data_IF_808267223785
#
_entry.id   IF_808267223785
#
_cell.length_a   1.000
_cell.length_b   1.000
_cell.length_c   1.000
_cell.angle_alpha   90.00
_cell.angle_beta   90.00
_cell.angle_gamma   90.00
#
_symmetry.space_group_name_H-M   'P 1'
#
loop_
_entity.id
_entity.type
_entity.pdbx_description
1 polymer ?
#
# COMPACT_ATOMS: atom_id res chain seq x y z
N UNK A 1 18.90 17.25 -3.25
CA UNK A 1 19.29 16.07 -2.71
C UNK A 1 17.84 15.40 -3.70
N UNK A 2 17.97 14.07 -3.38
CA UNK A 2 17.30 13.00 -4.23
C UNK A 2 16.01 12.47 -3.83
N UNK A 3 15.49 11.71 -4.46
CA UNK A 3 14.00 11.44 -3.89
C UNK A 3 14.03 10.38 -2.73
N UNK A 4 14.79 9.61 -2.79
CA UNK A 4 14.92 8.90 -1.73
C UNK A 4 15.72 9.35 -0.40
N UNK A 5 16.32 10.51 -0.45
CA UNK A 5 16.81 10.98 0.68
C UNK A 5 15.68 11.91 1.30
N UNK A 6 15.39 12.83 0.33
CA UNK A 6 13.89 13.59 1.21
C UNK A 6 13.09 13.15 1.74
N UNK A 7 12.47 11.55 1.23
CA UNK A 7 11.43 10.58 1.74
C UNK A 7 11.87 9.85 3.09
N UNK A 8 13.26 9.89 3.21
CA UNK A 8 13.63 8.73 4.43
C UNK A 8 13.11 9.16 5.17
N UNK A 9 13.11 9.93 6.03
CA UNK A 9 12.91 9.84 7.58
C UNK A 9 11.08 9.73 7.13
N UNK A 10 9.86 10.02 6.35
CA UNK A 10 8.92 9.64 6.33
C UNK A 10 8.73 7.99 6.31
N UNK A 11 9.39 7.95 5.28
CA UNK A 11 9.35 5.78 4.86
C UNK A 11 9.98 5.89 6.58
N UNK A 12 10.85 5.96 7.19
CA UNK A 12 11.25 5.23 8.49
C UNK A 12 10.42 5.48 9.41
N UNK A 13 9.48 6.40 9.51
CA UNK A 13 8.17 6.78 10.83
C UNK A 13 7.53 5.32 10.25
N UNK A 14 6.94 5.31 9.01
CA UNK A 14 6.24 4.08 8.22
C UNK A 14 6.27 2.83 8.69
N UNK A 15 7.74 2.87 8.40
CA UNK A 15 8.19 1.19 8.46
C UNK A 15 8.06 0.99 10.04
N UNK A 16 8.37 1.92 10.69
CA UNK A 16 8.17 1.76 12.55
C UNK A 16 6.62 1.66 12.86
N UNK A 17 5.81 1.60 12.53
CA UNK A 17 4.41 1.95 13.00
C UNK A 17 4.35 0.52 13.83
N UNK A 18 3.43 0.39 14.58
CA UNK A 18 3.06 -1.33 15.22
C UNK A 18 3.09 -1.69 14.49
N UNK A 19 1.71 -1.46 13.46
CA UNK A 19 1.20 -2.70 12.83
C UNK A 19 1.73 -3.03 11.53
N UNK A 20 2.60 -2.35 10.87
CA UNK A 20 3.60 -3.13 10.18
C UNK A 20 4.85 -3.72 10.80
N UNK A 21 4.98 -3.66 11.88
CA UNK A 21 6.28 -4.25 12.51
C UNK A 21 5.93 -5.28 12.52
N UNK A 22 4.74 -5.48 13.07
CA UNK A 22 3.61 -6.44 13.72
C UNK A 22 3.39 -7.69 12.21
N UNK A 23 3.20 -6.80 11.05
CA UNK A 23 3.05 -7.69 9.66
C UNK A 23 4.50 -8.04 9.14
N UNK A 24 5.80 -7.19 9.61
CA UNK A 24 6.61 -8.26 9.15
C UNK A 24 7.31 -8.87 9.82
N UNK A 25 7.09 -9.53 11.21
CA UNK A 25 7.14 -10.30 11.98
C UNK A 25 6.33 -11.72 11.71
N UNK A 26 5.56 -11.68 11.00
CA UNK A 26 4.11 -12.71 10.89
C UNK A 26 3.63 -12.38 11.74
N UNK A 27 2.80 -11.79 12.82
CA UNK A 27 1.98 -11.48 13.95
C UNK A 27 0.69 -11.15 13.43
N UNK A 28 0.39 -11.05 12.06
CA UNK A 28 -0.84 -10.56 12.32
C UNK A 28 -1.93 -11.50 12.43
N UNK A 29 -3.26 -11.13 12.80
CA UNK A 29 -4.25 -12.49 12.66
C UNK A 29 -4.74 -12.52 10.91
N UNK A 30 -5.22 -13.27 11.05
CA UNK A 30 -6.58 -13.16 9.46
C UNK A 30 -7.10 -12.17 9.43
N UNK A 31 -7.67 -12.02 10.57
CA UNK A 31 -8.58 -10.71 10.77
C UNK A 31 -8.40 -9.39 10.70
N UNK A 32 -7.02 -9.45 11.07
CA UNK A 32 -6.21 -8.40 11.07
C UNK A 32 -5.86 -7.49 9.51
N UNK A 33 -4.98 -9.54 9.03
CA UNK A 33 -4.77 -8.76 7.57
C UNK A 33 -5.78 -8.68 6.43
N UNK A 34 -6.85 -9.29 7.22
CA UNK A 34 -7.96 -8.44 6.16
C UNK A 34 -8.43 -6.87 6.13
N UNK A 35 -8.41 -6.62 7.36
CA UNK A 35 -8.89 -5.35 7.41
C UNK A 35 -7.45 -4.25 6.88
N UNK A 36 -6.33 -4.98 7.18
CA UNK A 36 -4.91 -4.19 6.24
C UNK A 36 -5.42 -4.33 4.38
N UNK A 37 -5.54 -5.74 3.83
CA UNK A 37 -6.00 -5.58 2.58
C UNK A 37 -6.89 -4.79 1.98
N UNK A 38 -7.97 -4.55 3.03
CA UNK A 38 -9.53 -3.73 2.67
C UNK A 38 -9.17 -2.28 2.56
N UNK A 39 -8.34 -1.74 3.12
CA UNK A 39 -7.83 -0.48 2.85
C UNK A 39 -7.12 -0.34 2.03
N UNK A 40 -5.98 -1.34 1.64
CA UNK A 40 -5.21 -1.83 0.08
C UNK A 40 -6.02 -1.50 -1.41
N UNK A 41 -7.19 -2.32 -0.88
CA UNK A 41 -7.80 -2.71 -2.27
C UNK A 41 -8.66 -1.01 -2.83
N UNK A 42 -9.54 0.02 -1.63
CA UNK A 42 -9.50 1.09 -2.12
C UNK A 42 -8.63 1.91 -2.49
N UNK A 43 -7.29 1.77 -2.49
CA UNK A 43 -6.50 2.72 -2.96
C UNK A 43 -6.22 2.39 -3.98
N UNK A 44 -5.87 1.43 -3.99
CA UNK A 44 -5.48 0.47 -5.57
C UNK A 44 -6.44 0.80 -6.41
N UNK A 45 -7.97 0.39 -6.02
CA UNK A 45 -8.86 0.44 -6.98
C UNK A 45 -8.97 1.77 -7.92
N UNK A 46 -8.63 2.61 -6.25
CA UNK A 46 -8.84 4.06 -7.12
C UNK A 46 -8.03 4.61 -7.85
N UNK A 47 -6.50 4.19 -7.21
CA UNK A 47 -5.27 4.14 -8.27
C UNK A 47 -5.30 3.93 -10.00
N UNK A 48 -6.12 2.37 -9.72
CA UNK A 48 -5.83 1.91 -11.03
C UNK A 48 -6.77 2.01 -12.26
N UNK A 49 -8.02 2.16 -11.53
CA UNK A 49 -9.92 2.11 -12.21
C UNK A 49 -9.38 3.24 -13.23
N UNK A 50 -9.63 3.53 -14.48
CA UNK A 50 -9.73 4.41 -15.61
C UNK A 50 -8.10 5.18 -16.12
N UNK A 51 -7.07 4.46 -15.47
CA UNK A 51 -6.04 5.03 -15.11
C UNK A 51 -4.87 4.53 -16.03
N UNK A 52 -3.92 5.12 -16.70
CA UNK A 52 -2.71 4.30 -16.98
C UNK A 52 -1.73 4.23 -16.50
N UNK A 53 -0.96 3.13 -16.24
CA UNK A 53 0.37 2.75 -15.26
C UNK A 53 1.52 2.59 -15.96
N UNK A 54 2.49 3.34 -15.65
CA UNK A 54 3.74 2.98 -16.30
C UNK A 54 4.06 2.04 -16.93
N UNK A 55 3.41 0.50 -16.34
CA UNK A 55 3.24 -0.74 -16.87
C UNK A 55 1.89 -1.47 -16.09
N UNK A 56 1.28 -2.29 -17.20
CA UNK A 56 0.24 -3.23 -16.61
C UNK A 56 0.37 -3.76 -15.67
N UNK A 57 1.54 -4.40 -16.11
CA UNK A 57 2.27 -5.66 -15.09
C UNK A 57 2.24 -5.06 -13.33
N UNK A 58 2.27 -3.80 -13.49
CA UNK A 58 1.58 -3.17 -12.08
C UNK A 58 0.39 -3.22 -11.13
N UNK A 59 -0.30 -3.97 -12.12
CA UNK A 59 -1.66 -3.39 -11.30
C UNK A 59 -2.21 -5.11 -10.63
N UNK A 60 -2.51 -4.24 -9.30
CA UNK A 60 -2.65 -5.38 -8.20
C UNK A 60 -4.17 -5.56 -7.34
N UNK A 61 -5.01 -4.49 -8.24
CA UNK A 61 -6.27 -4.76 -7.79
C UNK A 61 -7.12 -5.89 -7.69
N UNK A 62 -6.75 -7.07 -8.73
CA UNK A 62 -7.35 -8.36 -8.77
C UNK A 62 -6.28 -8.89 -7.91
N UNK A 63 -5.08 -8.90 -7.99
CA UNK A 63 -4.28 -10.20 -7.18
C UNK A 63 -4.88 -9.69 -5.36
N UNK A 64 -5.06 -8.72 -4.59
CA UNK A 64 -5.47 -7.70 -3.45
C UNK A 64 -7.27 -8.68 -3.64
N UNK A 65 -7.92 -8.55 -4.67
CA UNK A 65 -9.57 -9.57 -4.69
C UNK A 65 -9.39 -10.41 -4.58
N UNK A 66 -8.37 -11.27 -4.99
CA UNK A 66 -8.04 -12.78 -5.22
C UNK A 66 -7.75 -13.42 -3.40
N UNK A 67 -6.74 -12.33 -2.91
CA UNK A 67 -6.64 -12.79 -1.25
C UNK A 67 -7.98 -12.24 -0.58
N UNK A 68 -8.44 -11.53 -0.92
CA UNK A 68 -10.22 -11.35 0.27
C UNK A 68 -10.72 -12.52 -0.16
N UNK A 69 -10.90 -12.72 -0.97
CA UNK A 69 -11.62 -13.64 -1.54
C UNK A 69 -11.24 -15.48 -0.84
N UNK A 70 -9.91 -15.32 -0.91
CA UNK A 70 -9.12 -16.74 -0.08
C UNK A 70 -9.61 -16.74 1.62
N UNK A 71 -9.54 -15.69 1.91
CA UNK A 71 -9.76 -15.40 3.25
C UNK A 71 -10.77 -15.63 4.15
N UNK A 72 -11.69 -14.88 3.72
CA UNK A 72 -12.89 -14.73 3.17
C UNK A 72 -13.54 -14.95 4.64
N UNK A 73 -13.25 -14.37 5.29
CA UNK A 73 -13.83 -14.61 7.24
C UNK A 73 -14.87 -13.55 6.88
N UNK A 74 -14.93 -11.96 6.25
CA UNK A 74 -15.30 -11.18 7.15
C UNK A 74 -16.68 -10.73 6.17
N UNK A 75 -17.53 -10.45 7.25
CA UNK A 75 -18.98 -9.89 6.85
C UNK A 75 -18.87 -8.53 7.17
N UNK A 76 -17.54 -7.95 7.99
CA UNK A 76 -17.61 -6.96 8.35
C UNK A 76 -16.32 -6.15 8.21
N UNK A 77 -16.23 -5.33 7.17
CA UNK A 77 -14.98 -4.77 6.72
C UNK A 77 -15.11 -3.72 7.39
N UNK A 78 -13.83 -2.96 7.98
CA UNK A 78 -13.55 -1.69 8.39
C UNK A 78 -12.76 -1.04 7.31
N UNK A 79 -13.36 0.43 7.18
CA UNK A 79 -12.86 0.93 6.26
C UNK A 79 -12.60 2.34 7.18
N UNK A 80 -11.29 2.81 7.10
CA UNK A 80 -10.61 3.52 8.12
C UNK A 80 -11.14 5.27 7.61
N UNK A 81 -11.27 6.20 8.44
CA UNK A 81 -11.66 7.62 8.02
C UNK A 81 -10.38 8.07 7.22
N UNK A 82 -9.07 7.44 7.58
CA UNK A 82 -7.62 7.63 6.92
C UNK A 82 -7.63 7.65 5.11
N UNK A 83 -8.32 6.39 5.48
CA UNK A 83 -8.15 5.64 3.90
C UNK A 83 -9.02 6.16 3.02
N UNK A 84 -10.20 6.72 3.41
CA UNK A 84 -11.59 7.28 2.84
C UNK A 84 -10.80 8.62 2.59
N UNK A 85 -10.08 9.46 3.33
CA UNK A 85 -8.99 10.73 2.79
C UNK A 85 -8.16 10.48 2.09
N UNK A 86 -7.51 9.21 1.84
CA UNK A 86 -6.20 9.57 1.22
C UNK A 86 -7.32 8.75 -0.62
N UNK A 87 -8.06 8.16 -0.27
CA UNK A 87 -8.50 7.78 -1.28
C UNK A 87 -9.11 8.55 -2.28
N UNK A 88 -9.94 9.95 -1.29
CA UNK A 88 -10.70 11.08 -2.23
C UNK A 88 -9.42 12.26 -2.60
N UNK A 89 -8.06 12.26 -2.04
CA UNK A 89 -7.07 13.37 -2.16
C UNK A 89 -6.91 12.42 -3.47
N UNK A 90 -6.79 11.29 -3.87
CA UNK A 90 -6.43 10.49 -5.29
C UNK A 90 -7.27 11.07 -6.09
N UNK A 91 -8.54 10.97 -5.92
CA UNK A 91 -9.44 10.87 -6.93
C UNK A 91 -9.67 12.08 -8.05
N UNK A 92 -8.84 13.47 -7.11
CA UNK A 92 -8.40 14.71 -7.92
C UNK A 92 -7.33 14.98 -8.26
N UNK A 93 -6.21 13.68 -8.68
CA UNK A 93 -5.08 13.78 -9.32
C UNK A 93 -5.30 13.37 -10.60
N UNK A 94 -4.46 13.90 -11.47
CA UNK A 94 -4.27 14.01 -12.62
C UNK A 94 -3.52 12.11 -12.81
N UNK A 95 -3.42 11.75 -14.18
CA UNK A 95 -2.42 11.09 -14.19
C UNK A 95 -0.83 10.98 -14.24
N UNK A 96 -0.60 12.16 -14.01
CA UNK A 96 0.77 12.54 -14.02
C UNK A 96 0.91 12.55 -13.08
N UNK A 97 -0.23 13.35 -11.61
CA UNK A 97 0.05 13.37 -10.49
C UNK A 97 -0.05 12.71 -9.60
N UNK A 98 -0.72 11.13 -10.45
CA UNK A 98 -0.44 10.02 -9.51
C UNK A 98 0.55 9.26 -9.22
N UNK A 99 1.83 9.22 -10.39
CA UNK A 99 2.84 9.06 -10.66
C UNK A 99 4.07 9.10 -9.28
N UNK A 100 3.63 9.96 -8.19
CA UNK A 100 4.21 9.88 -7.03
C UNK A 100 3.96 8.81 -6.19
N UNK A 101 2.49 8.78 -6.07
CA UNK A 101 1.87 7.99 -5.36
C UNK A 101 2.11 6.90 -6.08
N UNK A 102 2.16 6.01 -7.08
CA UNK A 102 2.37 4.86 -7.60
C UNK A 102 3.93 4.67 -7.43
N UNK A 103 4.63 5.61 -7.21
CA UNK A 103 6.03 5.10 -6.75
C UNK A 103 6.26 4.47 -5.44
N UNK A 104 5.14 5.52 -4.61
CA UNK A 104 5.33 5.31 -3.37
C UNK A 104 4.68 3.74 -2.97
N UNK A 105 3.41 3.38 -3.29
CA UNK A 105 2.85 2.25 -2.87
C UNK A 105 2.83 0.94 -3.79
N UNK A 106 3.74 1.15 -4.89
CA UNK A 106 3.85 -0.35 -5.96
C UNK A 106 5.21 -0.62 -5.45
N UNK A 107 6.81 0.51 -5.32
CA UNK A 107 7.52 -0.08 -4.64
C UNK A 107 7.43 -0.55 -3.22
N UNK A 108 6.87 -0.23 -2.76
CA UNK A 108 6.87 -0.67 -1.25
C UNK A 108 6.73 -2.21 -1.35
N UNK A 109 5.32 -2.76 -2.07
CA UNK A 109 4.89 -4.06 -2.38
C UNK A 109 6.50 -4.66 -3.48
N UNK A 110 6.74 -4.32 -3.92
CA UNK A 110 7.86 -4.58 -4.87
C UNK A 110 9.23 -5.04 -4.27
N UNK A 111 9.75 -4.38 -3.61
CA UNK A 111 10.94 -4.37 -2.79
C UNK A 111 10.85 -5.38 -0.84
N UNK A 112 9.92 -4.18 -0.31
CA UNK A 112 9.91 -4.64 1.18
C UNK A 112 8.97 -6.00 0.71
N UNK A 113 7.48 -6.00 0.71
CA UNK A 113 6.79 -6.98 0.26
C UNK A 113 6.95 -8.12 -0.28
N UNK A 114 8.42 -8.33 -0.86
CA UNK A 114 8.43 -9.55 -1.24
C UNK A 114 8.94 -10.51 0.43
N UNK A 115 9.21 -9.96 0.79
CA UNK A 115 9.72 -10.35 2.57
C UNK A 115 8.67 -10.74 3.12
N UNK A 116 7.24 -10.30 2.86
CA UNK A 116 5.99 -10.00 3.42
C UNK A 116 5.34 -11.60 3.13
N UNK A 117 5.45 -11.64 1.71
CA UNK A 117 4.29 -13.05 1.13
C UNK A 117 4.25 -14.07 2.04
N UNK A 118 5.65 -14.50 2.71
CA UNK A 118 5.14 -15.66 3.96
C UNK A 118 5.03 -15.66 4.98
N UNK A 119 4.99 -14.20 5.40
CA UNK A 119 4.73 -14.01 6.83
C UNK A 119 2.86 -13.41 6.90
N UNK A 120 2.52 -13.33 5.70
CA UNK A 120 1.17 -12.75 5.57
C UNK A 120 -0.10 -13.96 5.65
N UNK A 121 -1.18 -13.73 6.36
CA UNK A 121 -2.33 -14.95 6.59
C UNK A 121 -2.20 -15.15 4.84
N UNK A 122 -2.50 -16.05 4.47
CA UNK A 122 -3.12 -16.76 2.94
C UNK A 122 -1.89 -16.69 2.09
N UNK A 123 -2.51 -16.46 1.28
CA UNK A 123 -1.29 -16.92 -0.11
C UNK A 123 -0.04 -15.60 -0.49
N UNK A 124 -0.33 -14.34 -0.32
CA UNK A 124 0.27 -13.23 -0.37
C UNK A 124 0.04 -13.03 -1.80
N UNK A 125 -0.48 -12.83 -2.60
CA UNK A 125 -0.94 -12.42 -4.06
C UNK A 125 -0.73 -11.30 -4.05
N UNK A 126 -1.17 -10.29 -3.63
CA UNK A 126 -0.52 -9.01 -3.67
C UNK A 126 0.50 -8.71 -3.81
N UNK A 127 1.70 -9.58 -3.53
CA UNK A 127 3.11 -9.42 -3.53
C UNK A 127 3.63 -10.22 -5.00
N UNK A 128 2.68 -10.97 -5.68
CA UNK A 128 3.30 -11.51 -7.05
C UNK A 128 3.20 -10.40 -8.08
N UNK A 129 4.29 -10.56 -8.62
CA UNK A 129 4.44 -9.35 -9.63
C UNK A 129 4.60 -10.21 -10.52
N UNK A 130 4.70 -10.69 -12.00
CA UNK A 130 4.83 -11.35 -13.39
C UNK A 130 6.17 -10.96 -13.72
N UNK A 131 6.40 -9.92 -13.67
CA UNK A 131 8.02 -9.44 -14.15
C UNK A 131 7.56 -8.32 -13.29
N UNK A 132 8.82 -8.53 -12.21
CA UNK A 132 9.44 -7.77 -11.16
C UNK A 132 10.50 -6.03 -11.85
N UNK A 133 11.53 -7.26 -12.77
CA UNK A 133 12.28 -5.88 -13.48
C UNK A 133 11.67 -4.66 -14.24
N UNK A 134 10.68 -5.75 -14.87
CA UNK A 134 9.69 -4.77 -15.79
C UNK A 134 9.18 -3.58 -14.83
N UNK A 135 8.30 -4.03 -13.83
CA UNK A 135 7.65 -3.43 -13.01
C UNK A 135 8.22 -2.48 -12.14
N UNK A 136 9.54 -2.99 -11.60
CA UNK A 136 10.39 -1.66 -11.02
C UNK A 136 10.88 -0.44 -12.30
N UNK A 137 11.33 -1.09 -13.14
CA UNK A 137 12.21 -0.54 -13.71
C UNK A 137 10.96 0.77 -14.87
N UNK A 138 9.63 0.15 -14.94
CA UNK A 138 9.04 1.18 -15.89
C UNK A 138 8.90 2.29 -14.77
N UNK A 139 8.69 2.28 -13.07
CA UNK A 139 8.71 4.02 -12.42
C UNK A 139 10.07 4.29 -12.12
N UNK A 140 10.77 3.69 -12.39
CA UNK A 140 12.27 4.24 -12.76
C UNK A 140 12.39 4.72 -13.71
N UNK A 141 11.97 4.61 -14.95
CA UNK A 141 11.90 5.40 -16.24
C UNK A 141 11.64 6.77 -16.28
N UNK A 142 10.22 7.20 -15.34
CA UNK A 142 9.58 8.10 -15.01
C UNK A 142 10.07 9.15 -13.69
N UNK A 143 10.66 8.26 -12.82
CA UNK A 143 10.79 8.97 -11.23
C UNK A 143 11.25 10.53 -11.52
N UNK A 144 11.48 11.21 -10.65
CA UNK A 144 11.73 12.64 -10.53
C UNK A 144 11.48 12.61 -9.10
N UNK A 145 13.22 13.77 -9.44
CA UNK A 145 13.30 13.97 -7.19
C UNK A 145 12.37 15.24 -6.99
N UNK A 146 11.30 15.75 -8.16
CA UNK A 146 10.41 16.62 -7.88
C UNK A 146 9.36 16.48 -6.70
N UNK A 147 9.44 14.95 -7.13
CA UNK A 147 8.88 14.14 -6.36
C UNK A 147 8.51 14.19 -4.70
N UNK A 148 9.03 14.65 -4.46
CA UNK A 148 9.43 14.62 -2.66
C UNK A 148 8.07 14.79 -2.06
N UNK A 149 7.92 16.36 -2.76
CA UNK A 149 6.75 16.81 -1.45
C UNK A 149 5.44 16.02 -1.65
N UNK A 150 5.48 15.55 -3.05
CA UNK A 150 3.90 14.47 -2.94
C UNK A 150 3.88 13.53 -2.41
N UNK A 151 5.30 12.48 -2.23
CA UNK A 151 5.80 11.30 -1.91
C UNK A 151 5.19 11.32 -0.24
N UNK A 152 6.04 12.24 0.41
CA UNK A 152 5.80 12.57 1.32
C UNK A 152 4.57 12.45 1.51
N UNK A 153 3.58 13.38 1.20
CA UNK A 153 2.62 13.87 1.25
C UNK A 153 1.81 12.33 1.67
N UNK A 154 1.94 11.36 0.33
CA UNK A 154 1.28 9.99 0.68
C UNK A 154 1.95 9.10 1.58
N UNK A 155 3.37 9.26 2.12
CA UNK A 155 3.68 8.99 3.47
C UNK A 155 2.29 9.11 4.43
N UNK A 156 2.23 10.31 4.93
CA UNK A 156 1.35 10.81 5.73
C UNK A 156 0.19 10.50 6.17
N UNK A 157 -0.01 10.08 4.96
CA UNK A 157 -1.70 9.27 4.82
C UNK A 157 -1.61 7.59 5.07
N UNK A 158 -0.43 6.99 4.52
CA UNK A 158 0.08 5.76 5.05
C UNK A 158 0.08 5.47 6.74
N UNK A 159 0.92 6.46 7.32
CA UNK A 159 0.89 6.47 8.84
C UNK A 159 -0.18 6.55 9.17
N UNK A 160 -1.17 7.57 8.78
CA UNK A 160 -2.37 7.54 9.80
C UNK A 160 -3.45 6.03 9.49
N UNK A 161 -3.45 5.50 8.22
CA UNK A 161 -3.73 4.47 8.21
C UNK A 161 -3.23 3.24 8.58
N UNK A 162 -1.88 3.37 8.98
CA UNK A 162 -1.18 2.21 10.05
C UNK A 162 -1.68 2.38 11.61
N UNK A 163 -1.63 3.67 11.59
CA UNK A 163 -2.00 3.76 12.94
C UNK A 163 -3.25 3.39 13.24
N UNK A 164 -4.41 3.96 12.14
CA UNK A 164 -5.75 3.32 12.73
C UNK A 164 -6.05 1.94 12.55
N UNK A 165 -5.15 1.09 11.83
CA UNK A 165 -5.14 0.11 11.73
C UNK A 165 -4.50 -1.05 13.35
N UNK A 166 -3.66 -0.16 14.04
CA UNK A 166 -3.19 -0.65 14.73
C UNK A 166 -4.14 -0.37 16.08
N UNK A 167 -4.89 0.61 15.85
CA UNK A 167 -5.91 1.04 17.33
C UNK A 167 -7.35 0.46 16.98
N UNK A 168 -7.91 -0.23 15.44
CA UNK A 168 -8.92 -1.22 15.99
C UNK A 168 -8.26 -2.70 16.15
N UNK A 169 -7.16 -3.20 16.53
CA UNK A 169 -6.67 -4.24 17.02
C UNK A 169 -6.45 -4.22 17.98
N UNK A 170 -6.05 -5.37 18.62
CA UNK A 170 -5.51 -5.48 20.36
C UNK A 170 -6.65 -5.36 21.20
N UNK A 171 -6.46 -5.46 22.40
CA UNK A 171 -7.52 -5.79 23.55
C UNK A 171 -8.83 -4.75 23.23
N UNK A 172 -8.48 -3.66 22.69
CA UNK A 172 -9.12 -2.55 23.04
C UNK A 172 -10.09 -2.24 21.99
N UNK A 173 -9.35 -3.12 20.30
CA UNK A 173 -9.71 -2.22 18.96
C UNK A 173 -10.91 -3.12 18.97
N UNK A 174 -12.53 -2.49 18.88
CA UNK A 174 -13.51 -3.04 18.25
C UNK A 174 -13.87 -2.47 17.21
#
# INVERSE_FOLDING_TARGET
>A
MGLREETAEKHRIAEQKEFNQRMFRGELTKEEYVNYLTQQSLIFNQIEFGNNLPSDSLRRSEKITEDLKELKEQENYIVLPSTIEYVNYISNLTEEQLLPHIYLNYLALAYGGQMMKSKVPGSGRMYDFDNMMECVGSIRAVQKDEWSEEVNKGFDFLIEIFDGLQNTTGPNGK
#
